data_IF_785670957865
#
_entry.id   IF_785670957865
#
_cell.length_a   1.000
_cell.length_b   1.000
_cell.length_c   1.000
_cell.angle_alpha   90.00
_cell.angle_beta   90.00
_cell.angle_gamma   90.00
#
_symmetry.space_group_name_H-M   'P 1'
#
loop_
_entity.id
_entity.type
_entity.pdbx_description
1 polymer ?
#
# COMPACT_ATOMS: atom_id res chain seq x y z
N UNK A 1 15.75 4.06 13.61
CA UNK A 1 17.28 5.16 14.03
C UNK A 1 18.34 4.67 12.91
N UNK A 2 19.02 5.81 12.55
CA UNK A 2 20.06 5.32 11.64
C UNK A 2 20.89 4.26 12.38
N UNK A 3 21.87 3.93 11.69
CA UNK A 3 23.14 2.74 12.60
C UNK A 3 24.23 3.43 13.53
N UNK A 4 24.57 4.35 12.57
CA UNK A 4 25.54 5.36 13.56
C UNK A 4 24.91 6.36 14.52
N UNK A 5 23.76 6.60 14.41
CA UNK A 5 22.97 7.16 15.75
C UNK A 5 22.66 6.65 16.58
N UNK A 6 22.17 5.14 16.44
CA UNK A 6 21.71 4.06 17.19
C UNK A 6 23.25 3.61 17.81
N UNK A 7 23.88 3.50 17.54
CA UNK A 7 25.31 3.03 17.73
C UNK A 7 26.21 4.18 18.74
N UNK A 8 25.88 5.18 18.67
CA UNK A 8 26.73 6.86 19.51
C UNK A 8 25.45 6.76 20.75
N UNK A 9 24.15 6.59 20.53
CA UNK A 9 23.40 6.32 21.71
C UNK A 9 23.68 5.24 22.56
N UNK A 10 23.42 4.28 22.16
CA UNK A 10 23.96 3.05 23.06
C UNK A 10 24.82 2.49 23.77
N UNK A 11 25.91 3.02 22.97
CA UNK A 11 27.45 2.80 22.92
C UNK A 11 28.51 3.52 22.66
N UNK A 12 28.43 4.86 23.80
CA UNK A 12 28.85 5.92 23.69
C UNK A 12 30.50 6.09 23.85
N UNK A 13 30.78 4.68 24.56
CA UNK A 13 32.24 4.77 25.07
C UNK A 13 32.66 3.50 24.38
N UNK A 14 32.08 3.07 23.69
CA UNK A 14 32.66 2.08 22.72
C UNK A 14 33.51 2.08 21.08
N UNK A 15 34.45 1.40 20.72
CA UNK A 15 35.35 1.60 19.81
C UNK A 15 33.92 1.51 18.33
N UNK A 16 34.07 1.65 17.35
CA UNK A 16 33.36 1.06 16.40
C UNK A 16 33.19 -0.12 15.92
N UNK A 17 34.11 -0.60 16.17
CA UNK A 17 34.53 -2.23 15.39
C UNK A 17 33.37 -2.80 16.44
N UNK A 18 33.86 -2.96 18.10
CA UNK A 18 32.93 -3.75 19.28
C UNK A 18 31.41 -3.40 18.93
N UNK A 19 31.10 -2.37 18.46
CA UNK A 19 29.85 -1.63 18.62
C UNK A 19 28.84 -2.39 17.33
N UNK A 20 29.66 -2.27 15.74
CA UNK A 20 29.13 -3.03 14.89
C UNK A 20 29.09 -4.55 15.20
N UNK A 21 29.89 -4.92 15.64
CA UNK A 21 29.31 -6.19 15.83
C UNK A 21 27.77 -7.15 17.34
N UNK A 22 28.02 -5.93 18.40
CA UNK A 22 27.18 -6.38 18.73
C UNK A 22 25.71 -5.97 18.30
N UNK A 23 25.49 -4.96 17.59
CA UNK A 23 24.18 -4.16 16.81
C UNK A 23 24.07 -5.85 15.25
N UNK A 24 25.01 -6.15 15.10
CA UNK A 24 24.71 -7.38 14.12
C UNK A 24 24.39 -8.73 14.67
N UNK A 25 24.86 -8.57 16.17
CA UNK A 25 24.26 -10.06 17.03
C UNK A 25 22.58 -9.25 17.06
N UNK A 26 22.82 -8.17 17.53
CA UNK A 26 21.06 -7.59 17.86
C UNK A 26 20.15 -8.33 16.54
N UNK A 27 20.57 -7.64 15.34
CA UNK A 27 19.66 -7.76 13.98
C UNK A 27 19.72 -9.74 14.31
N UNK A 28 21.05 -10.44 14.52
CA UNK A 28 20.88 -11.77 13.93
C UNK A 28 19.87 -12.22 15.18
N UNK A 29 19.76 -12.02 16.31
CA UNK A 29 18.90 -12.44 17.38
C UNK A 29 17.38 -11.74 17.17
N UNK A 30 17.39 -11.23 16.38
CA UNK A 30 16.04 -10.94 16.08
C UNK A 30 15.43 -9.54 17.26
N UNK A 31 16.44 -9.02 17.78
CA UNK A 31 16.15 -7.65 19.09
C UNK A 31 16.03 -6.88 17.65
N UNK A 32 16.48 -6.58 17.09
CA UNK A 32 16.18 -5.33 16.28
C UNK A 32 16.17 -6.06 14.65
N UNK A 33 15.53 -5.14 13.78
CA UNK A 33 15.75 -5.44 12.14
C UNK A 33 16.25 -4.30 11.62
N UNK A 34 16.28 -4.62 10.68
CA UNK A 34 17.11 -3.71 9.63
C UNK A 34 15.90 -3.07 8.40
N UNK A 35 15.75 -2.05 8.37
CA UNK A 35 14.91 -1.10 7.85
C UNK A 35 15.51 0.32 6.65
N UNK A 36 15.92 -0.84 5.50
CA UNK A 36 17.12 0.26 4.71
C UNK A 36 18.11 0.51 5.28
N UNK A 37 18.71 1.92 5.50
CA UNK A 37 19.55 2.12 6.29
C UNK A 37 19.60 2.35 8.00
N UNK A 38 18.15 1.99 8.20
CA UNK A 38 17.89 2.19 10.15
C UNK A 38 17.89 1.22 10.23
N UNK A 39 17.47 0.90 11.64
CA UNK A 39 17.62 0.01 12.61
C UNK A 39 16.26 0.01 13.36
N UNK A 40 15.58 -0.52 13.58
CA UNK A 40 14.61 -0.50 14.66
C UNK A 40 14.15 -1.86 15.32
N UNK A 41 13.34 -1.53 16.49
CA UNK A 41 12.86 -2.48 17.38
C UNK A 41 11.28 -3.57 15.89
N UNK A 42 11.92 -4.95 16.11
CA UNK A 42 10.62 -5.70 15.46
C UNK A 42 9.12 -5.27 15.47
N UNK A 43 8.91 -4.96 17.01
CA UNK A 43 7.66 -4.56 17.33
C UNK A 43 7.55 -2.37 16.75
N UNK A 44 8.62 -2.33 16.27
CA UNK A 44 8.49 -0.35 15.97
C UNK A 44 7.16 -0.41 15.09
N UNK A 45 6.22 -0.08 15.58
CA UNK A 45 5.26 0.02 14.91
C UNK A 45 5.13 1.79 14.57
N UNK A 46 4.25 2.37 14.25
CA UNK A 46 4.13 3.82 13.77
C UNK A 46 3.37 4.38 15.05
N UNK A 47 3.81 5.48 15.82
CA UNK A 47 2.56 5.85 17.23
C UNK A 47 2.44 6.66 16.58
N UNK A 48 0.77 6.54 15.64
CA UNK A 48 0.42 7.92 15.23
C UNK A 48 0.02 8.91 16.88
N UNK A 49 -0.07 10.02 16.93
CA UNK A 49 -1.03 11.15 17.45
C UNK A 49 -2.68 10.91 17.24
N UNK A 50 -3.12 11.06 18.39
CA UNK A 50 -4.74 11.01 17.94
C UNK A 50 -5.41 11.30 16.97
N UNK A 51 -4.96 12.73 16.61
CA UNK A 51 -5.26 13.55 15.39
C UNK A 51 -4.85 13.14 14.43
N UNK A 52 -3.59 12.02 13.95
CA UNK A 52 -3.11 11.20 12.91
C UNK A 52 -4.14 9.74 12.61
N UNK A 53 -4.58 9.26 13.65
CA UNK A 53 -5.30 7.59 14.03
C UNK A 53 -6.87 8.06 13.74
N UNK A 54 -7.15 9.25 13.85
CA UNK A 54 -8.30 9.98 13.50
C UNK A 54 -8.50 10.05 11.53
N UNK A 55 -7.53 10.65 11.17
CA UNK A 55 -7.03 10.93 9.98
C UNK A 55 -7.10 9.45 9.19
N UNK A 56 -6.08 8.69 9.46
CA UNK A 56 -6.23 7.37 9.17
C UNK A 56 -7.23 6.85 8.96
N UNK A 57 -8.23 6.86 9.97
CA UNK A 57 -9.75 6.48 10.07
C UNK A 57 -10.49 6.94 9.59
N UNK A 58 -10.49 8.14 8.98
CA UNK A 58 -11.24 8.77 7.94
C UNK A 58 -10.65 8.74 6.34
N UNK A 59 -9.34 7.95 6.08
CA UNK A 59 -8.75 7.90 5.04
C UNK A 59 -9.35 6.62 4.39
N UNK A 60 -9.06 5.92 5.37
CA UNK A 60 -9.66 4.06 4.93
C UNK A 60 -11.26 4.20 4.92
N UNK A 61 -12.18 4.99 5.94
CA UNK A 61 -13.56 4.74 5.73
C UNK A 61 -13.74 5.72 4.44
N UNK A 62 -12.92 6.87 3.80
CA UNK A 62 -13.84 7.71 2.35
C UNK A 62 -13.33 6.35 1.54
N UNK A 63 -12.11 5.25 1.31
CA UNK A 63 -11.80 4.38 0.58
C UNK A 63 -12.68 3.43 0.50
N UNK A 64 -13.05 3.25 1.64
CA UNK A 64 -14.01 1.90 2.57
C UNK A 64 -15.88 2.63 1.49
N UNK A 65 -16.29 3.27 1.66
CA UNK A 65 -17.49 3.52 1.38
C UNK A 65 -17.89 3.19 0.02
N UNK A 66 -17.42 3.32 -0.88
CA UNK A 66 -17.63 3.20 -2.27
C UNK A 66 -16.24 2.56 -3.12
N UNK A 67 -15.88 1.12 -2.48
CA UNK A 67 -14.68 0.00 -2.42
C UNK A 67 -14.64 0.36 -4.33
N UNK A 68 -15.33 0.24 -5.34
CA UNK A 68 -15.20 0.36 -6.29
C UNK A 68 -15.08 1.59 -7.58
N UNK A 69 -15.21 2.88 -6.60
CA UNK A 69 -14.97 4.15 -6.99
C UNK A 69 -14.84 4.99 -5.78
N UNK A 70 -13.37 4.39 -5.84
CA UNK A 70 -13.19 5.26 -4.65
C UNK A 70 -12.54 6.64 -5.01
N UNK A 71 -12.58 7.76 -3.92
CA UNK A 71 -12.06 9.61 -3.82
C UNK A 71 -10.99 9.45 -4.71
N UNK A 72 -10.82 9.91 -5.34
CA UNK A 72 -10.11 11.11 -6.03
C UNK A 72 -8.93 11.74 -4.93
N UNK A 73 -7.45 11.04 -4.93
CA UNK A 73 -6.67 11.84 -4.24
C UNK A 73 -6.25 13.24 -4.17
N UNK A 74 -6.60 14.04 -5.29
CA UNK A 74 -6.73 15.68 -4.96
C UNK A 74 -7.91 15.84 -4.37
N UNK A 75 -9.38 15.05 -4.54
CA UNK A 75 -10.57 15.41 -3.56
C UNK A 75 -10.09 15.18 -2.20
N UNK A 76 -9.84 13.90 -1.73
CA UNK A 76 -9.27 13.73 -0.41
C UNK A 76 -7.73 14.77 -0.24
N UNK A 77 -7.27 15.32 -1.11
CA UNK A 77 -6.23 16.72 -0.40
C UNK A 77 -7.18 17.87 -0.12
N UNK A 78 -7.79 18.40 -1.08
CA UNK A 78 -8.74 19.36 -0.90
C UNK A 78 -9.87 19.04 0.46
N UNK A 79 -10.55 18.18 0.44
CA UNK A 79 -11.10 17.76 2.01
C UNK A 79 -10.04 18.00 3.21
N UNK A 80 -9.33 16.63 3.07
CA UNK A 80 -8.67 16.66 3.87
C UNK A 80 -6.69 17.14 4.31
N UNK A 81 -6.41 17.81 3.48
CA UNK A 81 -4.97 18.44 3.25
C UNK A 81 -4.76 19.63 3.62
N UNK A 82 -5.55 19.84 4.96
CA UNK A 82 -5.38 21.15 5.54
C UNK A 82 -4.20 20.81 6.78
N UNK A 83 -4.31 19.12 6.89
CA UNK A 83 -3.68 18.90 8.14
C UNK A 83 -1.82 18.75 7.35
N UNK A 84 -1.28 19.44 8.46
CA UNK A 84 -0.14 18.98 8.15
C UNK A 84 0.95 17.20 8.12
N UNK A 85 -0.61 16.42 8.49
CA UNK A 85 0.05 15.19 8.49
C UNK A 85 -0.01 13.98 7.89
N UNK A 86 -1.30 15.12 6.90
CA UNK A 86 -2.00 14.83 5.97
C UNK A 86 -1.40 13.66 4.95
N UNK A 87 -0.01 14.08 3.98
CA UNK A 87 0.88 13.66 3.62
C UNK A 87 1.71 12.26 3.97
N UNK A 88 1.73 12.65 5.59
CA UNK A 88 2.96 11.69 6.13
C UNK A 88 1.75 10.20 6.44
N UNK A 89 0.71 10.53 6.87
CA UNK A 89 -0.53 9.49 7.35
C UNK A 89 -0.52 8.77 6.03
N UNK A 90 -1.19 9.45 4.45
CA UNK A 90 -0.85 8.56 3.58
C UNK A 90 -0.17 8.08 2.93
N UNK A 91 1.28 8.43 3.03
CA UNK A 91 2.27 8.03 2.53
C UNK A 91 2.67 6.40 3.31
N UNK A 92 2.38 6.50 4.90
CA UNK A 92 2.25 5.23 5.73
C UNK A 92 1.19 4.45 5.08
N UNK A 93 -0.28 4.83 5.20
CA UNK A 93 -1.46 3.90 3.95
C UNK A 93 -1.04 3.06 2.77
N UNK A 94 0.37 3.78 2.17
CA UNK A 94 0.32 3.57 0.90
C UNK A 94 1.59 2.29 0.87
N UNK A 95 2.80 2.34 1.86
CA UNK A 95 3.93 2.40 2.64
C UNK A 95 3.40 0.53 2.67
N UNK A 96 2.48 0.53 3.50
CA UNK A 96 2.16 -0.57 4.76
C UNK A 96 1.22 -1.57 3.55
N UNK A 97 0.48 -0.78 2.45
CA UNK A 97 -0.40 -1.15 1.34
C UNK A 97 -1.54 -1.54 1.67
N UNK A 98 -2.20 -0.50 2.74
CA UNK A 98 -3.66 -0.67 3.23
C UNK A 98 -4.50 0.26 2.10
N UNK A 99 -3.60 1.13 1.33
CA UNK A 99 -4.39 1.93 0.09
C UNK A 99 -3.34 1.20 -0.84
N UNK A 100 -3.82 1.31 -1.96
CA UNK A 100 -3.32 0.97 -3.19
C UNK A 100 -3.45 2.14 -3.99
N UNK A 101 -2.82 2.91 -4.80
CA UNK A 101 -2.65 4.22 -5.46
C UNK A 101 -2.52 3.20 -7.05
N UNK A 102 -3.85 3.94 -7.98
CA UNK A 102 -3.75 3.30 -9.36
C UNK A 102 -3.28 4.67 -9.93
N UNK A 103 -3.67 4.63 -11.22
CA UNK A 103 -3.63 5.64 -12.38
C UNK A 103 -3.79 7.07 -11.99
N UNK A 104 -3.01 7.93 -12.00
CA UNK A 104 -2.39 9.01 -10.82
C UNK A 104 -3.12 9.89 -9.75
N UNK A 105 -4.01 9.77 -9.72
CA UNK A 105 -4.79 10.38 -8.98
C UNK A 105 -6.17 9.19 -8.06
N UNK A 106 -5.84 7.73 -8.14
CA UNK A 106 -6.80 7.11 -7.52
C UNK A 106 -6.21 6.16 -6.54
N UNK A 107 -7.29 6.08 -5.53
CA UNK A 107 -6.54 5.36 -4.23
C UNK A 107 -7.54 4.31 -3.91
N UNK A 108 -7.45 3.05 -4.40
CA UNK A 108 -7.82 2.15 -3.62
C UNK A 108 -8.04 1.49 -2.35
N UNK A 109 -8.74 0.64 -1.49
CA UNK A 109 -8.61 0.01 -0.22
C UNK A 109 -7.98 -1.12 -0.93
N UNK A 110 -6.75 -1.82 -0.04
CA UNK A 110 -6.14 -3.43 -0.54
C UNK A 110 -7.90 -4.16 -0.18
N UNK A 111 -8.69 -3.78 0.72
CA UNK A 111 -9.87 -4.94 0.31
C UNK A 111 -10.51 -5.05 -0.48
N UNK A 112 -10.50 -3.83 -1.33
CA UNK A 112 -11.26 -3.33 -2.79
C UNK A 112 -10.44 -4.15 -3.80
N UNK A 113 -9.19 -3.79 -3.65
CA UNK A 113 -8.70 -4.61 -4.62
C UNK A 113 -8.47 -5.96 -4.69
N UNK A 114 -8.54 -6.60 -3.35
CA UNK A 114 -8.69 -8.53 -3.16
C UNK A 114 -10.15 -8.73 -3.69
N UNK A 115 -10.79 -8.30 -3.30
CA UNK A 115 -12.14 -9.02 -3.87
C UNK A 115 -12.23 -8.11 -5.24
N UNK A 116 -12.40 -7.35 -6.24
CA UNK A 116 -12.14 -6.79 -7.33
C UNK A 116 -11.29 -8.28 -8.22
N UNK A 117 -10.43 -8.55 -7.43
CA UNK A 117 -8.92 -9.49 -8.43
C UNK A 117 -9.61 -10.98 -7.79
N UNK A 118 -10.84 -11.11 -6.93
CA UNK A 118 -11.22 -12.48 -6.91
C UNK A 118 -12.06 -12.09 -7.64
N UNK A 119 -13.01 -11.27 -8.04
CA UNK A 119 -14.53 -11.42 -9.30
C UNK A 119 -13.45 -11.65 -10.79
N UNK A 120 -12.21 -10.72 -10.67
CA UNK A 120 -11.88 -10.84 -11.83
C UNK A 120 -11.76 -12.57 -12.29
N UNK A 121 -10.69 -13.24 -11.46
CA UNK A 121 -10.39 -14.58 -11.25
C UNK A 121 -11.61 -15.31 -11.78
N UNK A 122 -12.59 -15.08 -11.07
CA UNK A 122 -13.85 -15.96 -11.26
C UNK A 122 -14.45 -16.12 -12.78
N UNK A 123 -14.69 -14.44 -13.59
CA UNK A 123 -14.86 -14.48 -14.67
C UNK A 123 -14.24 -14.66 -15.53
N UNK A 124 -12.15 -15.19 -15.79
CA UNK A 124 -11.28 -15.43 -16.33
C UNK A 124 -12.01 -17.09 -16.43
N UNK A 125 -11.84 -17.62 -14.90
CA UNK A 125 -12.55 -18.88 -14.80
C UNK A 125 -13.49 -19.42 -15.63
N UNK A 126 -14.62 -18.60 -16.25
CA UNK A 126 -15.70 -19.15 -16.91
C UNK A 126 -15.79 -18.61 -18.05
N UNK A 127 -15.13 -17.61 -18.51
CA UNK A 127 -14.75 -17.66 -19.74
C UNK A 127 -13.81 -17.69 -21.10
N UNK A 128 -12.43 -18.05 -19.74
CA UNK A 128 -11.05 -18.03 -20.50
C UNK A 128 -10.43 -16.37 -20.40
N UNK A 129 -11.07 -15.41 -21.20
CA UNK A 129 -10.98 -14.15 -20.76
C UNK A 129 -11.68 -13.12 -20.21
N UNK A 130 -11.48 -12.22 -20.49
CA UNK A 130 -12.26 -11.07 -19.68
C UNK A 130 -12.51 -9.78 -20.79
N UNK A 131 -13.08 -9.90 -20.58
CA UNK A 131 -13.66 -8.14 -21.51
C UNK A 131 -13.78 -6.62 -20.16
N UNK A 132 -13.63 -6.01 -20.88
CA UNK A 132 -13.71 -4.59 -19.95
C UNK A 132 -15.29 -4.81 -19.29
N UNK A 133 -16.00 -4.39 -20.38
CA UNK A 133 -17.69 -4.33 -20.00
C UNK A 133 -17.90 -5.94 -19.43
N UNK A 134 -17.28 -6.68 -19.32
CA UNK A 134 -18.08 -7.95 -18.35
C UNK A 134 -17.62 -7.66 -17.23
N UNK A 135 -16.11 -7.26 -16.89
CA UNK A 135 -15.71 -7.12 -15.30
C UNK A 135 -16.27 -5.59 -15.08
N UNK A 136 -16.11 -4.64 -15.75
CA UNK A 136 -17.26 -3.71 -14.94
C UNK A 136 -18.52 -3.70 -14.90
N UNK A 137 -19.37 -4.50 -15.30
CA UNK A 137 -20.48 -4.87 -15.20
C UNK A 137 -20.43 -5.86 -13.32
N UNK A 138 -19.77 -6.79 -13.57
CA UNK A 138 -19.28 -7.78 -12.49
C UNK A 138 -19.31 -6.96 -11.39
N UNK A 139 -18.65 -6.18 -11.22
CA UNK A 139 -18.10 -5.14 -9.73
C UNK A 139 -19.02 -3.74 -9.80
N UNK A 140 -19.96 -3.33 -10.50
CA UNK A 140 -20.61 -2.59 -10.62
C UNK A 140 -20.06 -1.44 -10.56
N UNK A 141 -19.33 -0.77 -11.29
CA UNK A 141 -18.33 0.45 -11.50
C UNK A 141 -18.31 1.25 -12.98
N UNK A 142 -18.02 2.30 -12.80
CA UNK A 142 -17.69 2.83 -14.11
C UNK A 142 -17.01 2.52 -15.22
N UNK A 143 -16.67 2.65 -16.17
CA UNK A 143 -15.56 2.40 -17.06
C UNK A 143 -14.30 2.66 -16.50
N UNK A 144 -14.33 4.05 -16.46
CA UNK A 144 -13.12 4.36 -15.43
C UNK A 144 -12.38 3.65 -14.89
N UNK A 145 -13.08 3.56 -13.71
CA UNK A 145 -12.61 2.49 -12.36
C UNK A 145 -12.20 1.05 -13.06
N UNK A 146 -13.04 -0.12 -13.89
CA UNK A 146 -12.56 -0.84 -14.42
C UNK A 146 -11.51 -1.26 -15.55
N UNK A 147 -11.21 0.26 -15.43
CA UNK A 147 -10.19 -0.20 -16.83
C UNK A 147 -8.86 0.65 -15.90
N UNK A 148 -8.97 1.03 -15.17
CA UNK A 148 -7.82 1.25 -13.83
C UNK A 148 -7.12 0.19 -13.72
N UNK A 149 -8.36 -0.54 -12.83
CA UNK A 149 -7.53 -2.06 -12.10
C UNK A 149 -7.15 -3.07 -13.11
N UNK A 150 -8.02 -3.18 -14.28
CA UNK A 150 -7.84 -3.79 -15.04
C UNK A 150 -5.83 -3.40 -16.20
N UNK A 151 -5.65 -2.18 -16.19
CA UNK A 151 -4.14 -1.91 -16.35
C UNK A 151 -3.22 -1.88 -15.44
N UNK A 152 -4.06 -1.69 -13.80
CA UNK A 152 -2.80 -2.37 -13.05
C UNK A 152 -2.42 -3.74 -12.47
N UNK A 153 -3.17 -4.21 -13.34
CA UNK A 153 -2.98 -5.61 -13.43
C UNK A 153 -2.42 -6.36 -14.46
N UNK A 154 -2.64 -5.58 -15.38
CA UNK A 154 -1.17 -5.95 -16.96
C UNK A 154 -0.11 -5.30 -16.36
N UNK A 155 0.14 -4.64 -15.92
CA UNK A 155 1.39 -3.52 -15.31
C UNK A 155 2.10 -4.62 -14.17
N UNK A 156 1.37 -4.72 -13.18
CA UNK A 156 1.84 -6.35 -12.23
C UNK A 156 2.19 -7.33 -12.30
N UNK A 157 1.61 -7.57 -13.68
CA UNK A 157 1.58 -9.08 -14.19
C UNK A 157 0.52 -10.24 -13.73
N UNK A 158 -0.69 -9.38 -13.25
CA UNK A 158 -1.62 -10.39 -12.97
C UNK A 158 -2.22 -10.91 -14.55
N UNK A 159 -2.41 -10.09 -15.49
CA UNK A 159 -2.99 -10.01 -16.75
C UNK A 159 -2.39 -9.97 -17.70
N UNK A 160 -2.19 -10.04 -18.57
CA UNK A 160 -2.09 -9.77 -19.91
C UNK A 160 -3.34 -9.12 -21.55
N UNK A 161 -2.94 -8.25 -22.13
CA UNK A 161 -4.09 -8.11 -22.72
C UNK A 161 -4.03 -9.03 -23.79
N UNK A 162 -5.10 -9.21 -24.75
CA UNK A 162 -5.10 -10.37 -25.66
C UNK A 162 -6.14 -9.58 -26.32
N UNK A 163 -5.96 -8.99 -27.81
CA UNK A 163 -6.85 -8.19 -28.29
C UNK A 163 -7.54 -7.43 -27.67
N UNK A 164 -9.23 -7.19 -27.85
CA UNK A 164 -9.91 -6.56 -26.86
C UNK A 164 -10.13 -7.13 -25.33
N UNK A 165 -9.57 -8.54 -24.51
CA UNK A 165 -9.91 -8.99 -23.49
C UNK A 165 -8.61 -8.78 -22.68
N UNK A 166 -8.80 -9.37 -21.73
CA UNK A 166 -7.35 -9.97 -21.08
C UNK A 166 -7.36 -11.65 -20.58
N UNK A 167 -6.24 -11.89 -20.39
CA UNK A 167 -6.03 -13.53 -19.98
C UNK A 167 -5.15 -13.38 -18.66
N UNK A 168 -5.40 -14.26 -17.89
CA UNK A 168 -4.59 -14.14 -16.69
C UNK A 168 -3.44 -14.58 -16.98
N UNK A 169 -2.13 -14.35 -16.24
CA UNK A 169 -1.14 -15.23 -16.34
C UNK A 169 -1.16 -16.37 -15.75
N UNK A 170 -0.03 -17.23 -16.23
CA UNK A 170 0.33 -18.84 -15.76
C UNK A 170 1.34 -18.15 -14.93
#
# INVERSE_FOLDING_TARGET
MRREALRTSLFPRLETGPADRILDRMITDGTLCAAGRCLALPTFGVLFTPEQEALKEKLLAASNHEPFAPPERSKLMTEMGRSKDFQKVLDYLTDEGELVPLEPDLLFSRAAMDEAERLLRELAAQNGEVMLAQFRDSIGTSRKYAMALLEYWDVTGITRKNGDARVLRS
#
